data_IF_130498827475
#
_entry.id   IF_130498827475
#
_cell.length_a   1.000
_cell.length_b   1.000
_cell.length_c   1.000
_cell.angle_alpha   90.00
_cell.angle_beta   90.00
_cell.angle_gamma   90.00
#
_symmetry.space_group_name_H-M   'P 1'
#
loop_
_entity.id
_entity.type
_entity.pdbx_description
1 polymer ?
#
# COMPACT_ATOMS: atom_id res chain seq x y z
N UNK A 1 18.46 6.08 -0.80
CA UNK A 1 17.40 6.34 -0.70
C UNK A 1 16.08 5.50 -0.89
N UNK A 2 15.56 4.17 0.22
CA UNK A 2 14.68 3.61 -0.32
C UNK A 2 13.59 3.76 -0.76
N UNK A 3 13.37 3.49 -2.15
CA UNK A 3 12.14 4.02 -2.64
C UNK A 3 11.22 2.84 -2.66
N UNK A 4 10.37 2.98 -1.32
CA UNK A 4 9.61 1.58 -1.27
C UNK A 4 8.87 1.82 -0.61
N UNK A 5 7.57 1.66 -0.34
CA UNK A 5 6.82 1.81 0.26
C UNK A 5 5.93 0.48 0.92
N UNK A 6 5.77 0.48 2.14
CA UNK A 6 5.59 -0.43 2.58
C UNK A 6 3.99 -0.78 3.54
N UNK A 7 3.44 -1.49 2.80
CA UNK A 7 1.69 -1.34 3.53
C UNK A 7 1.19 -3.14 3.62
N UNK A 8 0.88 -2.41 5.18
CA UNK A 8 0.70 -3.19 6.08
C UNK A 8 -1.11 -3.61 6.29
N UNK A 9 -1.53 -2.63 5.21
CA UNK A 9 -3.15 -3.01 5.56
C UNK A 9 -3.67 -3.03 4.20
N UNK A 10 -4.92 -4.34 4.60
CA UNK A 10 -5.54 -4.89 3.69
C UNK A 10 -6.40 -3.92 2.96
N UNK A 11 -7.18 -3.48 3.88
CA UNK A 11 -7.87 -2.17 2.88
C UNK A 11 -7.12 -1.15 2.18
N UNK A 12 -5.96 -0.79 2.14
CA UNK A 12 -5.25 0.14 1.32
C UNK A 12 -4.34 -0.91 0.32
N UNK A 13 -4.17 -1.90 0.41
CA UNK A 13 -3.64 -3.09 -0.44
C UNK A 13 -4.48 -3.40 -1.76
N UNK A 14 -6.00 -3.58 -1.15
CA UNK A 14 -7.18 -3.77 -2.07
C UNK A 14 -7.40 -2.89 -2.88
N UNK A 15 -7.22 -1.28 -2.63
CA UNK A 15 -7.58 0.32 -2.94
C UNK A 15 -6.27 0.05 -4.14
N UNK A 16 -5.21 -0.03 -4.01
CA UNK A 16 -4.00 0.01 -4.74
C UNK A 16 -3.65 -1.03 -5.93
N UNK A 17 -4.70 -2.02 -5.45
CA UNK A 17 -4.60 -3.10 -6.16
C UNK A 17 -6.04 -2.44 -7.28
N UNK A 18 -7.03 -2.54 -6.60
CA UNK A 18 -7.96 -1.99 -7.50
C UNK A 18 -7.93 -0.79 -8.78
N UNK A 19 -6.22 -0.01 -8.44
CA UNK A 19 -5.91 0.62 -9.57
C UNK A 19 -4.83 0.19 -10.37
N UNK A 20 -5.03 -1.12 -10.55
CA UNK A 20 -3.90 -1.75 -11.14
C UNK A 20 -2.21 -1.73 -11.05
N UNK A 21 -1.87 -1.16 -9.57
CA UNK A 21 -0.76 -1.28 -9.14
C UNK A 21 -0.40 -2.88 -8.77
N UNK A 22 0.94 -3.31 -9.31
CA UNK A 22 1.40 -4.25 -8.72
C UNK A 22 2.58 -4.23 -7.48
N UNK A 23 2.32 -5.29 -6.20
CA UNK A 23 3.68 -4.84 -5.51
C UNK A 23 4.79 -5.93 -5.87
N UNK A 24 6.11 -5.25 -5.12
CA UNK A 24 7.15 -5.77 -5.64
C UNK A 24 7.45 -7.20 -4.80
N UNK A 25 6.79 -6.91 -3.66
CA UNK A 25 7.47 -7.81 -3.06
C UNK A 25 6.30 -8.19 -1.42
N UNK A 26 6.30 -9.35 -0.87
CA UNK A 26 5.18 -9.24 -0.15
C UNK A 26 5.87 -10.38 1.03
N UNK A 27 5.68 -10.00 2.26
CA UNK A 27 6.38 -10.39 3.34
C UNK A 27 5.91 -10.68 4.57
N UNK A 28 6.31 -11.27 5.61
CA UNK A 28 5.20 -11.83 7.06
C UNK A 28 6.36 -11.17 7.88
N UNK A 29 6.05 -10.38 8.74
CA UNK A 29 6.64 -9.62 10.08
C UNK A 29 7.00 -10.96 10.87
N UNK A 30 8.15 -11.17 11.44
CA UNK A 30 8.47 -12.51 12.09
C UNK A 30 7.71 -12.49 13.42
N UNK A 31 7.78 -11.60 13.97
CA UNK A 31 7.05 -11.16 15.50
C UNK A 31 5.30 -10.92 15.66
N UNK A 32 5.11 -10.25 15.13
CA UNK A 32 4.12 -9.86 14.79
C UNK A 32 3.13 -10.94 13.67
N UNK A 33 3.62 -11.53 12.61
CA UNK A 33 3.04 -12.85 11.70
C UNK A 33 1.77 -12.15 11.08
N UNK A 34 2.53 -10.56 10.97
CA UNK A 34 1.48 -9.64 9.54
C UNK A 34 1.74 -9.90 8.28
N UNK A 35 0.76 -9.95 7.49
CA UNK A 35 0.92 -9.80 5.82
C UNK A 35 1.40 -8.09 5.70
N UNK A 36 2.85 -7.70 5.41
CA UNK A 36 2.84 -6.59 4.23
C UNK A 36 3.18 -6.77 3.16
N UNK A 37 2.77 -5.97 1.87
CA UNK A 37 3.65 -5.66 0.92
C UNK A 37 4.08 -4.38 0.47
N UNK A 38 5.26 -4.27 -0.46
CA UNK A 38 6.39 -3.53 -0.43
C UNK A 38 5.62 -3.46 -2.24
N UNK A 39 5.35 -1.68 -2.38
CA UNK A 39 4.85 -1.22 -3.80
C UNK A 39 6.59 -0.26 -4.00
N UNK A 40 6.27 -0.13 -5.21
CA UNK A 40 7.31 0.97 -5.90
C UNK A 40 7.18 2.40 -5.50
N UNK A 41 8.10 3.54 -4.72
CA UNK A 41 7.61 4.45 -4.56
C UNK A 41 7.03 5.18 -6.22
N UNK A 42 6.07 5.71 -6.40
CA UNK A 42 5.79 6.73 -7.74
C UNK A 42 4.90 7.64 -7.33
N UNK A 43 4.80 8.43 -7.84
CA UNK A 43 3.52 9.78 -8.12
C UNK A 43 2.62 8.87 -8.22
N UNK A 44 2.09 7.96 -8.97
CA UNK A 44 1.36 7.32 -9.11
C UNK A 44 0.76 6.56 -8.02
N UNK A 45 1.15 6.19 -7.27
CA UNK A 45 1.09 5.65 -5.75
C UNK A 45 0.97 6.39 -4.88
N UNK A 46 1.22 7.81 -5.13
CA UNK A 46 1.66 8.73 -3.76
C UNK A 46 0.07 9.52 -4.21
N UNK A 47 -0.63 9.74 -5.18
CA UNK A 47 -2.15 9.99 -5.74
C UNK A 47 -3.03 9.20 -5.19
N UNK A 48 -2.38 8.03 -5.13
CA UNK A 48 -3.40 6.76 -4.83
C UNK A 48 -3.85 6.98 -3.15
N UNK A 49 -2.92 6.70 -2.40
CA UNK A 49 -3.10 7.07 -1.22
C UNK A 49 -3.32 8.17 -1.01
N UNK A 50 -3.08 9.67 -1.30
CA UNK A 50 -3.82 10.28 -1.15
C UNK A 50 -5.46 10.68 -1.17
N UNK A 51 -6.14 9.89 -2.46
CA UNK A 51 -7.18 9.78 -3.15
C UNK A 51 -7.77 8.89 -1.57
N UNK A 52 -7.24 7.64 -1.42
CA UNK A 52 -7.57 6.83 -0.18
C UNK A 52 -7.74 7.62 1.08
N UNK A 53 -6.85 8.42 1.50
CA UNK A 53 -7.24 9.11 2.58
C UNK A 53 -8.16 10.33 2.65
N UNK A 54 -8.13 10.77 1.68
CA UNK A 54 -9.69 11.51 1.08
C UNK A 54 -10.80 10.99 1.38
N UNK A 55 -11.17 10.04 0.81
CA UNK A 55 -12.29 8.71 0.78
C UNK A 55 -12.80 7.88 2.19
N UNK A 56 -11.50 8.00 2.80
CA UNK A 56 -11.35 7.12 4.16
C UNK A 56 -11.98 8.18 5.42
N UNK A 57 -11.99 9.69 5.23
CA UNK A 57 -12.77 10.60 5.85
C UNK A 57 -13.74 11.09 5.84
N UNK A 58 -14.16 10.83 4.37
CA UNK A 58 -15.84 11.08 3.63
C UNK A 58 -17.07 10.55 4.22
N UNK A 59 -16.82 9.18 4.78
CA UNK A 59 -17.62 8.24 5.46
C UNK A 59 -18.20 7.98 6.83
#
# INVERSE_FOLDING_TARGET
MSNYFYCYSKKLFHFIKAFGINYIFIGVHNTTKTKYYIFPKSEKLDKIIFLYNKVKHSI
#
